data_IF_850787684262
#
_entry.id   IF_850787684262
#
_cell.length_a   1.000
_cell.length_b   1.000
_cell.length_c   1.000
_cell.angle_alpha   90.00
_cell.angle_beta   90.00
_cell.angle_gamma   90.00
#
_symmetry.space_group_name_H-M   'P 1'
#
loop_
_entity.id
_entity.type
_entity.pdbx_description
1 polymer ?
#
# COMPACT_ATOMS: atom_id res chain seq x y z
N UNK A 1 2.86 -30.84 -14.59
CA UNK A 1 3.37 -30.29 -13.25
C UNK A 1 2.69 -29.61 -12.76
N UNK A 2 2.51 -30.34 -11.43
CA UNK A 2 1.61 -29.25 -10.82
C UNK A 2 2.41 -28.16 -9.29
N UNK A 3 1.61 -27.36 -9.63
CA UNK A 3 2.23 -25.90 -8.89
C UNK A 3 0.87 -26.00 -7.69
N UNK A 4 2.40 -26.76 -6.81
CA UNK A 4 1.61 -26.54 -5.59
C UNK A 4 0.99 -25.68 -5.32
N UNK A 5 -0.22 -24.97 -4.85
CA UNK A 5 -0.51 -23.53 -4.47
C UNK A 5 -0.17 -23.58 -2.96
N UNK A 6 0.46 -22.31 -2.60
CA UNK A 6 1.63 -22.83 -1.54
C UNK A 6 1.29 -21.90 -0.30
N UNK A 7 -0.23 -21.19 -0.83
CA UNK A 7 -0.86 -20.28 0.09
C UNK A 7 -2.08 -20.79 0.53
N UNK A 8 -2.88 -20.29 1.20
CA UNK A 8 -4.25 -20.29 1.77
C UNK A 8 -4.91 -19.26 0.93
N UNK A 9 -6.14 -19.34 1.02
CA UNK A 9 -7.11 -18.61 0.41
C UNK A 9 -6.94 -17.01 1.16
N UNK A 10 -6.90 -17.06 2.31
CA UNK A 10 -6.41 -15.80 3.14
C UNK A 10 -5.54 -15.46 3.21
N UNK A 11 -4.23 -15.95 2.79
CA UNK A 11 -2.37 -15.44 2.55
C UNK A 11 -3.20 -15.14 0.95
N UNK A 12 -3.40 -15.76 0.15
CA UNK A 12 -3.95 -15.06 -1.14
C UNK A 12 -4.49 -13.69 -1.75
N UNK A 13 -5.75 -13.65 -0.61
CA UNK A 13 -6.31 -12.39 -0.21
C UNK A 13 -5.54 -11.30 0.54
N UNK A 14 -4.62 -12.12 1.33
CA UNK A 14 -3.58 -10.36 1.92
C UNK A 14 -2.36 -10.27 0.89
N UNK A 15 -2.07 -10.78 -0.39
CA UNK A 15 -1.18 -10.21 -0.85
C UNK A 15 -1.45 -9.66 -1.86
N UNK A 16 -3.22 -10.36 -2.26
CA UNK A 16 -3.80 -9.08 -2.89
C UNK A 16 -4.05 -7.54 -2.46
N UNK A 17 -4.54 -7.92 -1.76
CA UNK A 17 -4.48 -6.73 -0.83
C UNK A 17 -3.56 -5.56 -0.80
N UNK A 18 -2.37 -5.85 -0.49
CA UNK A 18 -1.18 -5.07 -0.49
C UNK A 18 -0.70 -4.74 -1.61
N UNK A 19 -0.95 -5.18 -3.08
CA UNK A 19 -0.79 -5.24 -4.32
C UNK A 19 -1.16 -4.15 -4.33
N UNK A 20 -2.44 -4.01 -3.89
CA UNK A 20 -3.74 -3.34 -4.39
C UNK A 20 -3.30 -1.87 -3.17
N UNK A 21 -3.22 -2.04 -2.31
CA UNK A 21 -2.55 -0.63 -1.49
C UNK A 21 -1.37 0.12 -2.27
N UNK A 22 -0.40 -1.11 -2.34
CA UNK A 22 0.72 -0.47 -3.55
C UNK A 22 0.50 0.25 -4.68
N UNK A 23 -0.79 -0.57 -5.30
CA UNK A 23 -0.78 0.10 -6.55
C UNK A 23 -1.80 1.83 -6.04
N UNK A 24 -2.52 1.86 -5.15
CA UNK A 24 -3.29 3.14 -5.03
C UNK A 24 -2.48 4.00 -4.19
N UNK A 25 -1.55 3.86 -3.54
CA UNK A 25 -0.61 4.95 -2.83
C UNK A 25 0.62 4.97 -4.10
N UNK A 26 0.74 4.53 -4.87
CA UNK A 26 1.85 4.89 -6.07
C UNK A 26 1.11 6.04 -6.96
N UNK A 27 -0.31 6.32 -6.93
CA UNK A 27 -0.76 7.07 -7.66
C UNK A 27 -1.08 8.65 -7.17
N UNK A 28 -0.66 8.79 -5.68
CA UNK A 28 -0.63 9.85 -4.73
C UNK A 28 0.19 10.84 -5.03
N UNK A 29 -0.17 12.03 -5.35
CA UNK A 29 1.15 12.73 -6.15
C UNK A 29 1.30 13.90 -4.79
N UNK A 30 2.63 13.75 -4.82
CA UNK A 30 3.07 15.13 -3.48
C UNK A 30 2.57 16.55 -4.03
N UNK A 31 2.52 16.77 -2.81
CA UNK A 31 1.08 18.40 -2.75
C UNK A 31 2.35 19.66 -2.85
N UNK A 32 3.39 19.40 -2.76
CA UNK A 32 4.33 20.25 -2.93
C UNK A 32 5.11 20.57 -4.27
N UNK A 33 5.97 19.28 -4.19
CA UNK A 33 6.47 19.00 -5.87
C UNK A 33 5.52 18.27 -7.11
N UNK A 34 4.57 17.61 -7.10
CA UNK A 34 4.10 17.31 -7.60
C UNK A 34 4.50 16.24 -8.50
N UNK A 35 5.66 15.28 -7.45
CA UNK A 35 5.88 14.42 -8.11
C UNK A 35 5.51 13.21 -7.12
N UNK A 36 5.54 11.60 -8.25
CA UNK A 36 4.91 10.63 -7.50
C UNK A 36 6.05 9.64 -6.76
N UNK A 37 5.63 8.89 -5.54
CA UNK A 37 6.60 7.99 -4.98
C UNK A 37 7.27 6.91 -5.75
N UNK A 38 8.80 7.23 -5.83
CA UNK A 38 9.56 6.36 -6.50
C UNK A 38 9.13 4.98 -6.22
N UNK A 39 9.29 4.50 -5.09
CA UNK A 39 8.92 3.52 -4.56
C UNK A 39 7.77 3.18 -3.31
N UNK A 40 7.12 2.15 -3.51
CA UNK A 40 5.86 2.12 -2.21
C UNK A 40 6.13 0.56 -1.86
N UNK A 41 6.57 0.00 -0.73
CA UNK A 41 6.41 -1.12 -0.54
C UNK A 41 5.49 -1.68 0.83
N UNK A 42 4.92 -2.13 0.49
CA UNK A 42 3.48 -2.91 1.92
C UNK A 42 3.74 -4.60 2.82
N UNK A 43 4.25 -4.38 3.85
CA UNK A 43 4.63 -5.41 4.86
C UNK A 43 3.32 -5.77 5.92
N UNK A 44 3.78 -6.79 6.28
CA UNK A 44 2.60 -7.07 7.28
C UNK A 44 2.31 -8.68 6.82
N UNK A 45 1.71 -9.64 8.25
CA UNK A 45 1.31 -10.85 8.22
C UNK A 45 -0.12 -11.12 8.58
N UNK A 46 -0.65 -10.19 8.31
CA UNK A 46 -2.31 -9.85 8.41
C UNK A 46 -2.40 -7.91 8.35
N UNK A 47 -3.95 -8.24 8.17
CA UNK A 47 -5.07 -7.11 7.74
C UNK A 47 -4.31 -5.62 9.34
N UNK A 48 -4.07 -6.25 10.48
CA UNK A 48 -4.24 -5.75 11.66
C UNK A 48 -2.36 -5.69 11.90
N UNK A 49 -1.54 -5.48 11.02
CA UNK A 49 -0.37 -5.48 11.24
C UNK A 49 0.06 -5.13 9.57
N UNK A 50 -0.48 -4.49 8.87
CA UNK A 50 0.04 -3.59 7.47
C UNK A 50 0.73 -2.16 8.00
N UNK A 51 2.08 -2.51 7.29
CA UNK A 51 2.69 -1.53 7.40
C UNK A 51 3.11 -1.33 6.11
N UNK A 52 3.80 0.21 5.67
CA UNK A 52 4.59 0.41 4.60
C UNK A 52 5.11 1.29 4.83
N UNK A 53 6.30 1.66 3.72
CA UNK A 53 7.39 2.30 3.33
C UNK A 53 7.58 3.19 1.66
N UNK A 54 7.78 4.25 1.98
CA UNK A 54 7.77 5.64 0.90
C UNK A 54 8.86 5.87 0.46
N UNK A 55 9.55 5.98 -0.57
CA UNK A 55 11.02 6.68 -1.14
C UNK A 55 10.27 7.83 -2.09
N UNK A 56 10.05 8.83 -1.42
CA UNK A 56 9.58 9.92 -2.22
C UNK A 56 10.54 11.36 -2.09
N UNK A 57 10.40 12.27 -3.05
CA UNK A 57 10.52 13.07 -2.53
C UNK A 57 10.88 14.51 -1.17
N UNK A 58 9.73 14.02 -0.27
CA UNK A 58 9.46 15.08 0.55
C UNK A 58 8.71 14.17 1.71
N UNK A 59 8.17 14.47 2.91
CA UNK A 59 7.48 14.35 4.08
C UNK A 59 6.15 14.40 3.70
N UNK A 60 5.75 15.56 3.19
CA UNK A 60 4.75 15.73 3.09
C UNK A 60 4.03 14.67 1.97
N UNK A 61 4.62 13.70 1.00
CA UNK A 61 4.05 12.72 0.54
C UNK A 61 3.70 11.83 1.62
N UNK A 62 4.72 11.52 2.33
CA UNK A 62 4.15 10.59 3.32
C UNK A 62 2.67 10.98 4.65
N UNK A 63 2.60 12.12 3.96
CA UNK A 63 0.82 12.77 4.89
C UNK A 63 0.06 12.65 4.19
N UNK A 64 0.02 13.12 2.72
CA UNK A 64 -0.48 13.00 2.04
C UNK A 64 -1.26 11.68 2.01
N UNK A 65 -0.33 10.62 1.54
CA UNK A 65 -0.30 9.13 1.41
C UNK A 65 -1.07 8.72 2.96
N UNK A 66 -0.87 9.42 3.93
CA UNK A 66 -2.16 9.02 5.36
C UNK A 66 -3.23 9.17 4.93
N UNK A 67 -3.41 10.38 4.87
CA UNK A 67 -4.80 11.04 4.70
C UNK A 67 -5.22 10.26 3.31
N UNK A 68 -4.84 9.63 2.19
CA UNK A 68 -5.43 9.09 0.73
C UNK A 68 -6.10 7.22 1.84
N UNK A 69 -5.31 6.60 2.89
CA UNK A 69 -5.18 5.46 3.14
C UNK A 69 -6.54 5.81 4.65
N UNK A 70 -6.30 7.27 5.14
CA UNK A 70 -7.09 7.63 6.19
C UNK A 70 -8.88 7.05 6.20
N UNK A 71 -8.41 7.94 4.48
CA UNK A 71 -10.52 7.87 4.00
C UNK A 71 -10.49 6.74 3.46
N UNK A 72 -10.09 6.11 3.13
CA UNK A 72 -10.42 4.38 2.67
C UNK A 72 -10.65 3.65 3.94
N UNK A 73 -10.90 3.70 5.52
CA UNK A 73 -11.14 3.94 6.92
C UNK A 73 -12.79 3.99 7.21
N UNK A 74 -12.85 5.53 6.36
CA UNK A 74 -14.36 6.14 6.34
C UNK A 74 -15.40 5.38 5.66
N UNK A 75 -15.33 4.60 5.15
CA UNK A 75 -16.23 3.76 4.02
C UNK A 75 -16.59 2.32 5.25
N UNK A 76 -17.37 2.99 6.61
CA UNK A 76 -18.12 1.69 6.69
C UNK A 76 -19.46 2.51 6.24
#
# INVERSE_FOLDING_TARGET
MAYRNRYSDAELALETLKLELERHLRKVVCPVHGEHPKRVTVYGTSVYDMSFKVDGCCDELADAMLESIGQANSIV
#
